data_IF_621242556704
#
_entry.id   IF_621242556704
#
_cell.length_a   1.000
_cell.length_b   1.000
_cell.length_c   1.000
_cell.angle_alpha   90.00
_cell.angle_beta   90.00
_cell.angle_gamma   90.00
#
_symmetry.space_group_name_H-M   'P 1'
#
loop_
_entity.id
_entity.type
_entity.pdbx_description
1 polymer ?
#
# COMPACT_ATOMS: atom_id res chain seq x y z
N UNK A 1 4.76 1.40 -16.57
CA UNK A 1 5.70 0.31 -17.10
C UNK A 1 5.30 -0.81 -17.03
N UNK A 2 6.23 -1.33 -17.34
CA UNK A 2 5.81 -3.06 -17.45
C UNK A 2 5.97 -3.61 -16.39
N UNK A 3 4.83 -4.04 -15.07
CA UNK A 3 5.31 -4.66 -14.07
C UNK A 3 5.64 -5.77 -13.74
N UNK A 4 5.51 -6.55 -15.10
CA UNK A 4 5.77 -8.34 -15.07
C UNK A 4 7.12 -8.63 -14.60
N UNK A 5 7.82 -7.76 -15.44
CA UNK A 5 9.61 -8.11 -15.49
C UNK A 5 10.31 -7.32 -14.27
N UNK A 6 9.70 -6.49 -13.94
CA UNK A 6 10.45 -6.06 -12.35
C UNK A 6 10.52 -6.83 -11.26
N UNK A 7 11.44 -7.66 -10.71
CA UNK A 7 11.34 -8.32 -9.27
C UNK A 7 10.94 -7.66 -8.32
N UNK A 8 9.74 -8.11 -7.14
CA UNK A 8 9.47 -7.52 -6.21
C UNK A 8 7.51 -7.51 -6.26
N UNK A 9 6.79 -6.48 -5.46
CA UNK A 9 5.45 -6.01 -5.09
C UNK A 9 5.48 -4.39 -6.06
N UNK A 10 4.44 -4.70 -7.29
CA UNK A 10 4.17 -3.36 -8.21
C UNK A 10 2.88 -2.95 -7.64
N UNK A 11 3.02 -1.51 -7.05
CA UNK A 11 2.18 -0.79 -7.15
C UNK A 11 1.64 0.25 -8.47
N UNK A 12 0.73 0.38 -8.34
CA UNK A 12 -0.25 1.29 -9.27
C UNK A 12 0.40 2.25 -9.45
N UNK A 13 0.93 2.45 -10.55
CA UNK A 13 1.79 3.56 -11.13
C UNK A 13 1.33 4.52 -11.90
N UNK A 14 -0.11 4.24 -12.13
CA UNK A 14 -0.99 5.52 -13.05
C UNK A 14 -1.84 5.38 -12.99
N UNK A 15 -3.10 5.84 -13.37
CA UNK A 15 -4.33 5.81 -13.63
C UNK A 15 -4.82 6.99 -14.94
N UNK A 16 -5.14 5.93 -16.06
CA UNK A 16 -5.69 6.56 -17.08
C UNK A 16 -7.46 6.97 -17.27
N UNK A 17 -7.95 7.96 -17.26
CA UNK A 17 -9.37 8.40 -17.58
C UNK A 17 -10.01 9.02 -18.89
N UNK A 18 -10.88 8.15 -19.67
CA UNK A 18 -11.48 8.54 -20.75
C UNK A 18 -12.82 9.15 -20.64
N UNK A 19 -12.62 10.37 -21.63
CA UNK A 19 -14.53 10.46 -21.98
C UNK A 19 -16.05 9.88 -22.59
N UNK A 20 -15.31 8.45 -23.41
CA UNK A 20 -16.09 7.56 -23.59
C UNK A 20 -16.55 6.81 -22.55
N UNK A 21 -17.91 6.49 -22.31
CA UNK A 21 -18.14 4.88 -21.76
C UNK A 21 -18.03 3.49 -23.09
N UNK A 22 -18.22 3.87 -23.68
CA UNK A 22 -18.00 2.72 -24.83
C UNK A 22 -16.62 1.88 -24.52
N UNK A 23 -16.99 0.59 -23.23
CA UNK A 23 -15.58 -0.12 -23.28
C UNK A 23 -14.78 -0.45 -24.66
N UNK A 24 -15.71 -0.62 -25.53
CA UNK A 24 -15.20 -1.53 -27.02
C UNK A 24 -14.18 -0.36 -27.94
N UNK A 25 -14.41 0.93 -27.48
CA UNK A 25 -13.72 1.83 -28.04
C UNK A 25 -12.37 1.73 -27.16
N UNK A 26 -12.43 2.06 -26.13
CA UNK A 26 -11.29 1.79 -25.26
C UNK A 26 -10.57 0.95 -25.31
N UNK A 27 -10.90 -0.52 -25.49
CA UNK A 27 -10.11 -1.75 -25.92
C UNK A 27 -9.02 -1.98 -27.05
N UNK A 28 -9.66 -1.40 -28.24
CA UNK A 28 -9.01 -1.02 -29.40
C UNK A 28 -8.22 -0.10 -29.17
N UNK A 29 -8.33 1.23 -29.07
CA UNK A 29 -7.35 2.11 -28.63
C UNK A 29 -5.90 1.51 -27.78
N UNK A 30 -6.55 0.64 -27.29
CA UNK A 30 -5.33 0.35 -26.00
C UNK A 30 -4.55 -1.24 -26.76
N UNK A 31 -5.45 -1.96 -27.73
CA UNK A 31 -4.98 -2.89 -28.36
C UNK A 31 -4.38 -2.29 -29.66
N UNK A 32 -4.32 -1.16 -29.70
CA UNK A 32 -3.10 -0.17 -30.68
C UNK A 32 -1.86 0.21 -30.61
N UNK A 33 -2.08 0.32 -29.31
CA UNK A 33 -0.12 0.83 -28.43
C UNK A 33 0.42 -0.88 -27.93
N UNK A 34 -0.82 -1.90 -28.82
CA UNK A 34 -0.20 -3.51 -27.98
C UNK A 34 -0.54 -3.93 -26.51
N UNK A 35 -1.40 -2.73 -25.81
CA UNK A 35 -1.56 -3.25 -24.31
C UNK A 35 -2.90 -4.44 -24.85
N UNK A 36 -2.64 -5.11 -23.18
CA UNK A 36 -3.54 -6.18 -22.81
C UNK A 36 -4.56 -5.65 -22.13
N UNK A 37 -5.68 -5.84 -22.16
CA UNK A 37 -6.82 -5.17 -21.47
C UNK A 37 -7.18 -6.24 -20.14
N UNK A 38 -7.86 -6.15 -19.40
CA UNK A 38 -8.13 -7.30 -18.13
C UNK A 38 -9.41 -6.25 -17.34
N UNK A 39 -10.45 -7.06 -17.72
CA UNK A 39 -11.60 -6.52 -17.02
C UNK A 39 -11.73 -6.96 -16.02
N UNK A 40 -11.71 -7.86 -15.29
CA UNK A 40 -11.47 -8.30 -13.78
C UNK A 40 -9.91 -7.85 -12.83
N UNK A 41 -9.54 -7.42 -12.22
CA UNK A 41 -8.57 -7.38 -11.35
C UNK A 41 -8.48 -8.83 -10.88
N UNK A 42 -7.81 -9.61 -11.53
CA UNK A 42 -6.98 -10.92 -11.09
C UNK A 42 -5.58 -10.46 -9.86
N UNK A 43 -5.80 -10.77 -8.81
CA UNK A 43 -4.52 -10.76 -7.71
C UNK A 43 -4.22 -11.77 -7.78
N UNK A 44 -2.40 -11.60 -8.01
CA UNK A 44 -1.70 -13.08 -8.10
C UNK A 44 -1.51 -14.04 -6.57
N UNK A 45 -1.61 -13.57 -5.37
CA UNK A 45 -2.23 -13.59 -4.37
C UNK A 45 -3.56 -13.60 -3.45
N UNK A 46 -4.67 -14.42 -3.05
CA UNK A 46 -5.20 -13.89 -1.62
C UNK A 46 -4.67 -12.66 -0.70
N UNK A 47 -5.28 -12.45 0.11
CA UNK A 47 -5.48 -11.44 0.53
C UNK A 47 -4.66 -12.12 2.09
N UNK A 48 -3.76 -11.82 2.63
CA UNK A 48 -3.43 -12.82 3.77
C UNK A 48 -3.18 -11.72 5.10
N UNK A 49 -3.95 -12.18 6.45
CA UNK A 49 -3.55 -11.77 7.70
C UNK A 49 -2.02 -12.17 7.77
N UNK A 50 -1.29 -11.32 8.30
CA UNK A 50 0.04 -11.17 8.73
C UNK A 50 0.43 -11.00 10.07
N UNK A 51 -0.87 -11.21 10.86
CA UNK A 51 0.06 -11.68 12.62
C UNK A 51 -0.86 -10.59 13.44
N UNK A 52 -0.79 -10.56 14.62
CA UNK A 52 -1.37 -9.63 15.28
C UNK A 52 -0.21 -8.49 15.87
N UNK A 53 1.02 -8.69 15.31
CA UNK A 53 2.17 -7.92 15.15
C UNK A 53 1.78 -6.49 14.39
N UNK A 54 0.84 -6.60 13.16
CA UNK A 54 0.48 -5.78 12.15
C UNK A 54 -0.67 -5.35 12.25
N UNK A 55 -1.83 -6.60 12.53
CA UNK A 55 -3.18 -6.84 12.02
C UNK A 55 -4.12 -6.33 13.56
N UNK A 56 -3.77 -5.14 14.31
CA UNK A 56 -4.18 -4.67 15.07
C UNK A 56 -5.69 -4.72 15.19
N UNK A 57 -6.36 -4.21 16.02
CA UNK A 57 -7.89 -3.51 16.22
C UNK A 57 -7.75 -1.99 15.37
N UNK A 58 -6.90 -1.64 15.49
CA UNK A 58 -7.13 0.08 14.83
C UNK A 58 -6.81 -0.36 13.39
N UNK A 59 -7.26 0.76 12.99
CA UNK A 59 -7.16 0.78 11.42
C UNK A 59 -5.71 1.11 10.91
N UNK A 60 -5.04 -0.07 10.33
CA UNK A 60 -4.13 0.17 9.46
C UNK A 60 -4.01 0.19 8.17
N UNK A 61 -3.69 0.74 7.28
CA UNK A 61 -4.14 1.36 5.80
C UNK A 61 -2.64 1.48 5.19
N UNK A 62 -2.96 1.57 3.91
CA UNK A 62 -1.66 1.49 2.55
C UNK A 62 -0.34 1.40 3.14
N UNK A 63 -0.54 -0.59 3.11
CA UNK A 63 0.73 -1.23 3.31
C UNK A 63 1.74 -0.33 1.88
N UNK A 64 2.77 -0.30 2.21
CA UNK A 64 4.26 -0.95 1.10
C UNK A 64 5.16 -1.53 1.44
N UNK A 65 5.58 -2.76 0.86
CA UNK A 65 6.58 -3.77 1.14
C UNK A 65 8.20 -3.06 -0.03
N UNK A 66 8.59 -2.50 1.04
CA UNK A 66 10.19 -2.76 0.56
C UNK A 66 10.77 -3.20 -0.74
N UNK A 67 11.65 -2.71 -1.81
CA UNK A 67 12.14 -3.39 -3.26
C UNK A 67 12.88 -4.95 -2.31
N UNK A 68 13.73 -4.99 -1.27
CA UNK A 68 14.22 -5.89 -1.00
C UNK A 68 13.19 -6.86 0.07
N UNK A 69 11.68 -6.25 0.33
CA UNK A 69 10.94 -7.25 0.96
C UNK A 69 10.96 -7.30 2.66
N UNK A 70 12.00 -6.87 2.97
CA UNK A 70 12.31 -7.06 4.54
C UNK A 70 11.73 -6.10 5.46
N UNK A 71 11.36 -4.68 4.60
CA UNK A 71 10.41 -4.04 5.40
C UNK A 71 9.09 -3.74 4.86
N UNK A 72 7.96 -3.53 5.74
CA UNK A 72 6.87 -2.72 5.43
C UNK A 72 6.16 -1.88 5.90
N UNK A 73 6.26 -0.66 5.58
CA UNK A 73 5.34 0.42 6.18
C UNK A 73 3.98 0.25 5.75
N UNK A 74 3.53 0.85 6.82
CA UNK A 74 1.50 1.33 6.47
C UNK A 74 1.09 2.63 7.66
N UNK A 75 0.10 2.98 7.51
CA UNK A 75 -0.32 4.19 8.30
C UNK A 75 -1.12 3.38 9.01
N UNK A 76 -1.18 3.96 10.40
CA UNK A 76 -2.02 3.14 11.68
C UNK A 76 -2.90 4.54 11.85
N UNK A 77 -3.98 4.63 12.69
CA UNK A 77 -5.22 5.69 13.12
C UNK A 77 -5.23 5.45 14.37
N UNK A 78 -5.52 6.38 14.75
CA UNK A 78 -6.08 6.85 16.06
C UNK A 78 -5.30 6.04 16.95
N UNK A 79 -3.83 5.17 16.99
CA UNK A 79 -3.14 4.28 17.89
C UNK A 79 -2.60 5.06 19.39
N UNK A 80 -2.77 4.89 20.13
CA UNK A 80 -1.79 5.56 21.60
C UNK A 80 -0.57 5.71 21.74
N UNK A 81 -0.08 5.13 21.13
CA UNK A 81 1.62 5.27 20.30
C UNK A 81 1.96 6.34 19.12
N UNK A 82 0.94 7.12 18.86
CA UNK A 82 1.27 8.07 17.88
C UNK A 82 1.60 8.79 18.43
N UNK A 83 2.65 10.16 17.64
CA UNK A 83 3.83 11.36 18.30
C UNK A 83 1.99 12.29 19.02
N UNK A 84 1.28 12.38 18.35
CA UNK A 84 -0.04 13.40 18.75
C UNK A 84 -1.20 12.47 19.82
N UNK A 85 -1.00 11.29 19.93
CA UNK A 85 -1.70 10.33 20.44
C UNK A 85 -3.48 9.94 20.04
N UNK A 86 -3.79 10.06 20.31
CA UNK A 86 -5.50 9.62 20.58
C UNK A 86 -5.84 11.88 19.52
N UNK A 87 -5.31 12.58 19.39
CA UNK A 87 -5.71 13.70 18.39
C UNK A 87 -4.84 13.60 17.15
N UNK A 88 -3.90 12.61 16.92
CA UNK A 88 -3.30 12.13 15.76
C UNK A 88 -3.86 10.97 14.85
N UNK A 89 -4.63 11.62 13.92
CA UNK A 89 -5.10 11.20 12.98
C UNK A 89 -4.79 9.66 12.09
N UNK A 90 -3.00 10.24 12.55
CA UNK A 90 -2.58 8.73 11.65
C UNK A 90 -1.29 8.85 11.60
N UNK A 91 -0.73 8.35 12.12
CA UNK A 91 1.41 7.63 11.58
C UNK A 91 1.70 6.73 10.81
N UNK A 92 2.90 6.61 10.18
CA UNK A 92 3.22 5.92 9.42
C UNK A 92 4.27 4.68 10.61
N UNK A 93 3.70 3.90 10.45
CA UNK A 93 4.57 2.25 11.16
C UNK A 93 5.84 1.66 10.19
N UNK A 94 6.40 0.74 10.76
CA UNK A 94 7.28 -0.03 10.14
C UNK A 94 7.67 -1.10 10.78
N UNK A 95 7.60 -2.29 9.91
CA UNK A 95 7.93 -3.48 10.69
C UNK A 95 8.53 -4.73 9.67
N UNK A 96 9.64 -5.09 10.13
CA UNK A 96 10.66 -5.95 9.62
C UNK A 96 10.32 -7.38 9.31
N UNK A 97 10.46 -8.05 8.39
CA UNK A 97 10.24 -9.29 7.70
C UNK A 97 11.39 -10.30 8.66
N UNK A 98 11.28 -11.40 9.80
CA UNK A 98 12.47 -11.99 10.32
C UNK A 98 11.88 -13.19 9.84
N UNK A 99 12.68 -14.20 10.26
CA UNK A 99 12.32 -15.78 9.55
C UNK A 99 11.18 -16.67 10.28
N UNK A 100 10.38 -16.08 11.06
CA UNK A 100 8.94 -16.29 11.59
C UNK A 100 7.92 -15.22 11.22
N UNK A 101 8.02 -14.64 10.23
CA UNK A 101 7.01 -13.73 9.67
C UNK A 101 7.40 -12.15 10.31
N UNK A 102 6.30 -11.28 10.04
CA UNK A 102 6.40 -9.79 10.15
C UNK A 102 6.80 -9.40 11.65
N UNK A 103 7.65 -8.88 12.50
CA UNK A 103 7.91 -8.52 13.76
C UNK A 103 6.68 -7.12 14.16
N UNK A 104 7.45 -7.16 15.46
CA UNK A 104 5.90 -5.92 16.05
C UNK A 104 6.48 -4.96 15.20
N UNK A 105 5.36 -4.29 14.98
CA UNK A 105 5.57 -2.86 14.12
C UNK A 105 5.81 -1.45 15.02
N UNK A 106 6.79 -0.48 14.74
CA UNK A 106 7.08 0.48 15.66
C UNK A 106 6.86 1.94 14.88
N UNK A 107 6.32 2.74 15.27
CA UNK A 107 6.57 4.45 14.88
C UNK A 107 7.76 4.49 13.87
N UNK A 108 7.56 4.93 12.64
CA UNK A 108 8.74 5.34 11.91
C UNK A 108 8.97 6.46 11.98
N UNK A 109 9.72 7.06 12.84
CA UNK A 109 10.51 7.94 13.10
C UNK A 109 9.59 9.27 13.20
N UNK A 110 9.68 10.52 14.28
CA UNK A 110 8.54 11.55 14.50
C UNK A 110 9.06 12.41 12.96
N UNK A 111 10.31 12.21 12.32
CA UNK A 111 10.47 13.16 11.19
C UNK A 111 9.90 12.98 10.04
N UNK A 112 9.42 11.38 9.63
CA UNK A 112 8.61 10.78 8.61
C UNK A 112 7.21 10.63 8.93
N UNK A 113 6.79 11.23 10.18
CA UNK A 113 5.29 11.41 10.65
C UNK A 113 4.66 12.93 10.43
N UNK A 114 3.55 12.67 10.52
CA UNK A 114 2.19 13.99 10.11
C UNK A 114 2.30 14.67 11.76
N UNK A 115 3.39 15.57 11.95
CA UNK A 115 3.71 16.11 13.51
C UNK A 115 2.37 17.35 13.09
N UNK A 116 1.23 17.46 13.70
CA UNK A 116 0.01 18.18 13.72
C UNK A 116 0.62 19.49 14.50
N UNK A 117 0.80 20.35 14.67
CA UNK A 117 1.42 21.38 14.82
C UNK A 117 0.20 21.79 16.73
N UNK A 118 0.96 21.56 17.25
CA UNK A 118 -0.23 21.73 18.63
C UNK A 118 -0.65 23.61 18.75
N UNK A 119 -1.88 24.02 18.05
CA UNK A 119 -2.18 25.11 18.39
C UNK A 119 -3.21 24.83 19.92
#
# INVERSE_FOLDING_TARGET
MNTIKARGWSQIDAIGISNTVNKGEIVRDLLQYGLKTQEVLTFAADKENVGKSINTTYNESKPVITSGGNKLYFSRHNYPENVGGDRDEMDIYVSEMKAHGWSKATNADVHLTTTRPME
#
